data_IF_596011258683
#
_entry.id   IF_596011258683
#
_cell.length_a   1.000
_cell.length_b   1.000
_cell.length_c   1.000
_cell.angle_alpha   90.00
_cell.angle_beta   90.00
_cell.angle_gamma   90.00
#
_symmetry.space_group_name_H-M   'P 1'
#
loop_
_entity.id
_entity.type
_entity.pdbx_description
1 polymer ?
#
# COMPACT_ATOMS: atom_id res chain seq x y z
N UNK A 1 -8.03 -27.03 -6.67
CA UNK A 1 -8.85 -25.90 -7.46
C UNK A 1 -8.88 -24.68 -6.87
N UNK A 2 -10.40 -24.61 -6.35
CA UNK A 2 -10.87 -23.58 -5.92
C UNK A 2 -9.85 -22.65 -5.56
N UNK A 3 -8.53 -22.92 -4.43
CA UNK A 3 -7.39 -21.83 -4.51
C UNK A 3 -6.91 -21.26 -5.21
N UNK A 4 -6.43 -22.18 -6.70
CA UNK A 4 -5.72 -21.83 -7.37
C UNK A 4 -6.79 -20.92 -8.81
N UNK A 5 -7.75 -21.43 -8.37
CA UNK A 5 -8.63 -20.42 -9.68
C UNK A 5 -8.83 -18.64 -8.82
N UNK A 6 -8.36 -18.97 -7.29
CA UNK A 6 -9.14 -17.38 -6.76
C UNK A 6 -7.07 -16.72 -7.29
N UNK A 7 -6.47 -17.34 -7.56
CA UNK A 7 -4.90 -16.83 -7.98
C UNK A 7 -4.70 -16.10 -9.27
N UNK A 8 -5.84 -16.50 -10.24
CA UNK A 8 -5.85 -15.89 -11.28
C UNK A 8 -6.15 -14.03 -11.59
N UNK A 9 -7.15 -14.10 -10.01
CA UNK A 9 -6.82 -12.59 -9.99
C UNK A 9 -6.11 -11.36 -9.69
N UNK A 10 -4.52 -12.08 -9.30
CA UNK A 10 -3.10 -11.74 -9.34
C UNK A 10 -3.23 -10.88 -10.81
N UNK A 11 -2.78 -11.80 -12.20
CA UNK A 11 -2.56 -11.20 -13.47
C UNK A 11 -3.77 -10.35 -13.89
N UNK A 12 -4.70 -9.98 -13.50
CA UNK A 12 -6.15 -9.19 -13.47
C UNK A 12 -6.12 -8.30 -13.05
N UNK A 13 -5.23 -8.25 -11.98
CA UNK A 13 -5.35 -6.93 -10.95
C UNK A 13 -4.59 -5.32 -11.70
N UNK A 14 -5.62 -4.39 -11.43
CA UNK A 14 -4.90 -3.52 -12.15
C UNK A 14 -3.76 -3.01 -11.65
N UNK A 15 -2.73 -2.73 -12.64
CA UNK A 15 -1.46 -2.40 -12.04
C UNK A 15 -0.98 -1.51 -12.89
N UNK A 16 0.55 -0.79 -12.30
CA UNK A 16 1.15 -0.34 -13.33
C UNK A 16 2.85 -1.29 -13.32
N UNK A 17 3.72 -0.95 -14.33
CA UNK A 17 4.81 -2.20 -14.05
C UNK A 17 5.58 -0.89 -13.79
N UNK A 18 6.31 -1.77 -13.13
CA UNK A 18 8.24 -0.61 -12.36
C UNK A 18 9.25 -0.91 -13.27
N UNK A 19 8.88 0.11 -14.03
CA UNK A 19 10.37 0.13 -15.21
C UNK A 19 11.91 -0.26 -14.12
N UNK A 20 12.11 -1.07 -14.06
CA UNK A 20 13.43 -1.97 -13.03
C UNK A 20 13.93 -2.86 -14.16
N UNK A 21 15.23 -3.35 -13.95
CA UNK A 21 15.50 -4.96 -14.85
C UNK A 21 16.12 -5.31 -13.79
N UNK A 22 14.63 -6.34 -13.88
CA UNK A 22 14.45 -7.61 -13.02
C UNK A 22 15.66 -8.63 -12.70
N UNK A 23 16.62 -8.51 -14.05
CA UNK A 23 17.64 -9.72 -13.91
C UNK A 23 19.49 -8.55 -12.88
N UNK A 24 19.14 -7.52 -12.81
CA UNK A 24 19.97 -6.87 -12.03
C UNK A 24 19.24 -6.59 -11.05
N UNK A 25 18.06 -6.97 -10.55
CA UNK A 25 18.02 -6.91 -9.03
C UNK A 25 17.99 -7.94 -7.98
N UNK A 26 18.57 -8.11 -7.06
CA UNK A 26 18.77 -9.25 -5.93
C UNK A 26 17.43 -9.36 -5.68
N UNK A 27 16.40 -10.00 -5.51
CA UNK A 27 15.29 -11.11 -4.96
C UNK A 27 15.63 -12.15 -4.34
N UNK A 28 15.88 -11.77 -2.74
CA UNK A 28 16.35 -13.01 -1.69
C UNK A 28 14.50 -12.91 -0.63
N UNK A 29 14.71 -14.53 -0.45
CA UNK A 29 13.57 -14.77 0.44
C UNK A 29 14.05 -14.49 1.43
N UNK A 30 13.22 -14.28 2.61
CA UNK A 30 13.09 -13.81 4.47
C UNK A 30 12.32 -14.60 4.90
N UNK A 31 12.64 -14.99 6.02
CA UNK A 31 11.73 -15.63 7.09
C UNK A 31 10.35 -14.67 7.62
N UNK A 32 9.43 -15.17 7.82
CA UNK A 32 8.15 -14.83 7.93
C UNK A 32 8.63 -14.42 10.23
N UNK A 33 8.06 -13.25 10.57
CA UNK A 33 8.50 -13.21 11.90
C UNK A 33 7.13 -13.77 12.61
N UNK A 34 7.07 -14.65 13.68
CA UNK A 34 5.92 -15.03 14.46
C UNK A 34 5.57 -14.52 15.76
N UNK A 35 4.26 -13.95 16.48
CA UNK A 35 4.31 -13.78 17.31
C UNK A 35 4.64 -14.71 18.65
N UNK A 36 5.63 -14.00 19.59
CA UNK A 36 5.97 -14.92 20.80
C UNK A 36 4.87 -14.61 21.61
N UNK A 37 4.89 -15.14 22.95
CA UNK A 37 4.17 -14.77 24.24
C UNK A 37 5.73 -14.87 25.11
N UNK A 38 5.01 -14.42 26.28
CA UNK A 38 6.21 -13.85 27.45
C UNK A 38 7.42 -15.50 27.43
N UNK A 39 6.87 -16.36 27.26
CA UNK A 39 8.10 -17.47 27.47
C UNK A 39 8.71 -17.50 26.07
N UNK A 40 8.71 -17.06 25.07
CA UNK A 40 9.41 -16.74 23.61
C UNK A 40 8.78 -18.11 22.66
N UNK A 41 7.71 -19.31 23.12
CA UNK A 41 6.82 -19.84 22.47
C UNK A 41 6.03 -19.13 21.20
N UNK A 42 5.83 -19.41 19.86
CA UNK A 42 5.32 -19.21 19.06
C UNK A 42 3.99 -19.25 19.35
N UNK A 43 2.96 -18.04 19.42
CA UNK A 43 1.35 -18.27 19.53
C UNK A 43 1.02 -18.52 17.97
N UNK A 44 0.18 -19.94 18.00
CA UNK A 44 -1.09 -20.20 16.75
C UNK A 44 -2.22 -19.30 16.96
N UNK A 45 -3.25 -19.13 15.63
CA UNK A 45 -4.28 -19.17 15.49
C UNK A 45 -4.96 -20.45 15.93
N UNK A 46 -6.16 -20.24 17.02
CA UNK A 46 -6.93 -21.27 17.40
C UNK A 46 -7.70 -22.21 16.51
N UNK A 47 -7.69 -21.11 15.01
CA UNK A 47 -8.83 -22.34 14.38
C UNK A 47 -8.28 -22.60 13.31
N UNK A 48 -7.18 -22.62 12.93
CA UNK A 48 -6.36 -23.03 11.98
C UNK A 48 -4.87 -23.52 12.13
N UNK A 49 -4.90 -23.81 13.53
CA UNK A 49 -3.41 -23.90 14.13
C UNK A 49 -1.96 -23.33 13.64
N UNK A 50 -2.69 -22.25 12.57
CA UNK A 50 -1.32 -21.25 11.81
C UNK A 50 0.00 -20.43 13.00
N UNK A 51 1.34 -20.32 12.55
CA UNK A 51 1.58 -19.00 13.66
C UNK A 51 0.73 -17.68 13.01
N UNK A 52 1.12 -17.36 14.04
CA UNK A 52 0.64 -15.68 14.06
C UNK A 52 1.88 -15.15 13.44
N UNK A 53 1.17 -14.48 12.53
CA UNK A 53 2.71 -13.40 12.12
C UNK A 53 2.94 -11.64 11.83
N UNK A 54 3.95 -11.39 12.36
CA UNK A 54 4.16 -9.63 12.36
C UNK A 54 4.79 -9.60 11.12
N UNK A 55 4.91 -10.28 10.07
CA UNK A 55 5.04 -9.62 8.94
C UNK A 55 4.12 -10.08 7.51
N UNK A 56 3.21 -10.78 7.71
CA UNK A 56 2.13 -11.27 6.94
C UNK A 56 2.12 -10.04 5.62
N UNK A 57 2.36 -10.99 4.51
CA UNK A 57 2.51 -9.78 3.75
C UNK A 57 2.93 -9.09 3.31
N UNK A 58 4.43 -8.46 3.99
CA UNK A 58 4.73 -7.57 3.97
C UNK A 58 7.00 -7.83 3.98
N UNK A 59 7.16 -7.43 2.87
CA UNK A 59 8.98 -7.55 2.19
C UNK A 59 9.29 -6.27 2.36
N UNK A 60 10.23 -5.81 1.93
CA UNK A 60 11.24 -5.46 1.97
C UNK A 60 11.56 -4.29 0.38
N UNK A 61 11.72 -3.53 0.06
CA UNK A 61 12.77 -3.10 -0.88
C UNK A 61 13.48 -1.55 -0.61
N UNK A 62 14.85 -1.91 -1.61
CA UNK A 62 16.09 -0.94 -1.52
C UNK A 62 15.74 0.64 -1.88
N UNK A 63 15.99 1.56 -1.47
CA UNK A 63 15.72 3.11 -1.14
C UNK A 63 15.74 3.64 -3.09
N UNK A 64 16.65 3.04 -3.76
CA UNK A 64 17.58 3.34 -5.19
C UNK A 64 16.24 2.58 -5.91
N UNK A 65 16.14 1.47 -5.48
CA UNK A 65 14.34 1.26 -6.60
C UNK A 65 13.12 1.82 -6.28
N UNK A 66 12.65 1.84 -5.23
CA UNK A 66 11.32 2.48 -4.82
C UNK A 66 11.30 3.97 -5.62
N UNK A 67 12.66 4.82 -5.72
CA UNK A 67 12.62 6.21 -6.18
C UNK A 67 12.12 5.91 -7.77
N UNK A 68 12.16 4.78 -8.47
CA UNK A 68 11.65 4.57 -9.58
C UNK A 68 10.76 5.02 -9.89
N UNK A 69 9.80 4.74 -8.43
CA UNK A 69 7.78 4.51 -8.73
C UNK A 69 7.95 6.13 -9.29
N UNK A 70 6.81 5.55 -10.46
CA UNK A 70 6.08 6.60 -11.58
C UNK A 70 5.46 7.67 -10.66
N UNK A 71 5.48 8.41 -11.32
CA UNK A 71 5.01 10.42 -10.78
C UNK A 71 3.50 10.00 -10.66
N UNK A 72 2.85 9.80 -11.42
CA UNK A 72 1.49 9.24 -11.71
C UNK A 72 1.07 8.47 -10.75
N UNK A 73 1.62 7.96 -9.93
CA UNK A 73 1.32 7.47 -8.51
C UNK A 73 1.19 8.42 -7.49
N UNK A 74 2.10 8.94 -7.41
CA UNK A 74 2.16 10.20 -6.28
C UNK A 74 1.18 11.71 -6.50
N UNK A 75 0.07 11.63 -7.62
CA UNK A 75 -0.39 12.27 -7.81
C UNK A 75 -2.02 11.98 -8.08
N UNK A 76 -2.03 10.97 -8.88
CA UNK A 76 -3.55 10.42 -9.35
C UNK A 76 -4.61 10.17 -8.54
N UNK A 77 -4.50 10.27 -7.36
CA UNK A 77 -5.81 10.56 -6.30
C UNK A 77 -6.49 11.38 -5.93
N UNK A 78 -5.43 13.09 -6.84
CA UNK A 78 -6.30 14.22 -6.73
C UNK A 78 -7.40 14.55 -7.59
N UNK A 79 -7.50 13.43 -8.69
CA UNK A 79 -8.54 13.48 -9.71
C UNK A 79 -9.80 12.77 -9.18
N UNK A 80 -10.71 12.89 -9.26
CA UNK A 80 -12.30 12.73 -9.08
C UNK A 80 -12.78 11.60 -9.76
N UNK A 81 -13.26 10.99 -9.72
CA UNK A 81 -13.52 9.74 -10.70
C UNK A 81 -14.52 9.59 -11.70
N UNK A 82 -14.86 10.96 -12.45
CA UNK A 82 -14.78 11.17 -13.87
C UNK A 82 -14.20 11.53 -14.89
N UNK A 83 -12.72 11.28 -14.40
CA UNK A 83 -11.27 11.23 -15.48
C UNK A 83 -11.01 9.70 -16.03
N UNK A 84 -11.40 8.74 -15.69
CA UNK A 84 -10.89 7.45 -15.60
C UNK A 84 -11.16 6.95 -17.39
N UNK A 85 -12.51 7.63 -18.18
CA UNK A 85 -12.71 7.39 -19.16
C UNK A 85 -11.63 7.79 -20.59
N UNK A 86 -10.83 8.83 -19.79
CA UNK A 86 -9.85 9.33 -21.05
C UNK A 86 -8.05 7.99 -21.12
N UNK A 87 -8.47 7.32 -20.76
CA UNK A 87 -6.63 6.62 -20.45
C UNK A 87 -7.08 5.60 -20.97
N UNK A 88 -7.85 5.09 -22.28
CA UNK A 88 -8.37 4.03 -22.82
C UNK A 88 -7.28 3.96 -24.36
N UNK A 89 -6.88 4.96 -24.60
CA UNK A 89 -6.00 5.30 -26.30
C UNK A 89 -4.44 5.59 -25.56
N UNK A 90 -3.58 5.11 -25.55
CA UNK A 90 -2.13 5.39 -25.86
C UNK A 90 -1.46 4.12 -26.46
N UNK A 91 -2.10 3.83 -27.29
CA UNK A 91 -0.85 3.49 -28.61
C UNK A 91 -0.26 4.73 -28.86
N UNK A 92 1.03 4.64 -28.82
CA UNK A 92 2.01 5.34 -29.19
C UNK A 92 2.21 7.00 -29.00
N UNK A 93 2.74 7.11 -27.99
CA UNK A 93 3.90 8.48 -28.03
C UNK A 93 5.15 8.51 -27.34
N UNK A 94 5.85 8.73 -28.64
CA UNK A 94 6.85 8.66 -28.98
C UNK A 94 7.29 10.45 -27.61
N UNK A 95 8.09 9.68 -26.45
CA UNK A 95 8.30 10.76 -25.33
C UNK A 95 9.63 10.41 -24.69
N UNK A 96 10.33 10.11 -25.53
CA UNK A 96 11.83 10.11 -25.79
C UNK A 96 12.18 11.45 -25.13
N UNK A 97 11.51 12.01 -23.66
CA UNK A 97 12.50 13.33 -23.21
C UNK A 97 12.30 13.25 -21.98
N UNK A 98 13.84 13.31 -22.07
CA UNK A 98 14.65 14.24 -20.66
C UNK A 98 14.20 13.19 -19.24
N UNK A 99 14.67 11.55 -19.46
CA UNK A 99 15.32 11.63 -18.16
C UNK A 99 16.29 12.04 -17.48
N UNK A 100 16.31 13.55 -16.81
CA UNK A 100 17.32 14.51 -16.69
C UNK A 100 16.92 14.70 -15.07
N UNK A 101 18.51 14.63 -14.36
CA UNK A 101 18.01 15.13 -13.21
C UNK A 101 16.98 14.59 -11.90
N UNK A 102 17.93 13.23 -11.54
CA UNK A 102 17.61 12.81 -9.86
C UNK A 102 17.49 14.06 -9.03
N UNK A 103 16.63 14.79 -8.84
CA UNK A 103 16.53 15.75 -7.71
C UNK A 103 15.12 15.10 -6.95
N UNK A 104 15.72 15.19 -5.89
CA UNK A 104 15.12 15.24 -5.00
C UNK A 104 13.83 14.65 -4.61
N UNK A 105 13.89 13.60 -4.66
CA UNK A 105 12.43 12.36 -5.01
C UNK A 105 12.70 11.86 -3.61
N UNK A 106 11.51 12.00 -3.25
CA UNK A 106 11.44 11.17 -1.90
C UNK A 106 10.41 9.93 -2.25
N UNK A 107 10.66 8.49 -2.17
CA UNK A 107 10.68 7.49 -2.51
C UNK A 107 9.14 7.37 -1.68
N UNK A 108 7.71 6.64 -1.76
CA UNK A 108 6.40 5.99 -1.31
C UNK A 108 7.46 5.17 -0.36
N UNK A 109 7.08 5.36 1.24
CA UNK A 109 7.23 4.38 1.73
C UNK A 109 6.76 2.83 1.89
N UNK A 110 5.89 2.78 1.65
CA UNK A 110 5.11 1.58 1.49
C UNK A 110 4.71 1.33 -0.28
N UNK A 111 4.70 -0.08 -0.38
CA UNK A 111 3.85 -0.23 -2.07
C UNK A 111 3.32 -1.25 -1.53
N UNK A 112 2.23 -1.60 -2.35
CA UNK A 112 1.00 -2.50 -2.70
C UNK A 112 1.60 -2.82 -3.93
N UNK A 113 2.16 -4.28 -4.06
CA UNK A 113 2.59 -5.26 -5.00
C UNK A 113 2.30 -6.23 -5.96
N UNK A 114 2.36 -6.57 -6.60
CA UNK A 114 2.44 -8.12 -7.46
C UNK A 114 3.77 -7.97 -8.16
N UNK A 115 4.34 -9.52 -7.40
CA UNK A 115 5.48 -10.01 -8.42
C UNK A 115 5.72 -10.76 -8.85
N UNK A 116 6.10 -10.95 -10.36
CA UNK A 116 6.13 -12.59 -10.72
C UNK A 116 7.81 -12.06 -11.13
N UNK A 117 7.98 -13.69 -10.94
CA UNK A 117 9.39 -13.25 -11.09
C UNK A 117 9.92 -15.14 -10.88
N UNK A 118 10.36 -15.66 -11.99
CA UNK A 118 11.00 -16.81 -12.27
C UNK A 118 9.95 -18.05 -12.04
N UNK A 119 8.79 -17.90 -12.45
CA UNK A 119 7.30 -18.40 -12.34
C UNK A 119 6.35 -18.87 -10.97
N UNK A 120 7.20 -17.88 -9.80
CA UNK A 120 6.52 -17.72 -8.77
C UNK A 120 5.52 -16.22 -8.83
N UNK A 121 4.45 -16.01 -8.25
CA UNK A 121 4.14 -15.46 -8.25
C UNK A 121 3.32 -14.72 -6.72
N UNK A 122 4.00 -13.32 -6.39
CA UNK A 122 3.82 -12.95 -5.17
C UNK A 122 3.11 -11.50 -4.78
N UNK A 123 2.44 -11.19 -3.89
CA UNK A 123 1.43 -10.51 -3.57
C UNK A 123 1.63 -10.07 -2.15
N UNK A 124 1.93 -8.47 -2.11
CA UNK A 124 1.76 -8.29 -0.64
C UNK A 124 2.36 -6.68 -0.70
N UNK A 125 2.84 -6.28 0.57
CA UNK A 125 3.64 -5.16 0.33
C UNK A 125 4.91 -4.88 0.17
N UNK A 126 6.03 -3.64 0.12
CA UNK A 126 6.88 -3.55 0.16
C UNK A 126 7.32 -2.54 0.61
N UNK A 127 7.96 -2.23 2.12
CA UNK A 127 8.55 -1.74 2.71
C UNK A 127 9.84 -0.67 2.04
N UNK A 128 9.98 0.60 2.13
CA UNK A 128 11.43 1.00 2.11
C UNK A 128 12.13 0.79 3.03
N UNK A 129 13.60 0.32 3.17
CA UNK A 129 14.13 0.12 4.03
C UNK A 129 15.55 0.63 3.40
N UNK A 130 16.07 2.16 4.10
CA UNK A 130 17.21 2.62 3.87
C UNK A 130 18.90 1.82 4.54
N UNK A 131 18.54 0.82 4.88
CA UNK A 131 19.47 -0.05 5.24
C UNK A 131 19.79 -0.86 4.50
N UNK A 132 19.10 -1.32 3.77
CA UNK A 132 19.10 -2.33 2.35
C UNK A 132 20.50 -1.79 1.64
N UNK A 133 20.79 -2.64 0.58
CA UNK A 133 22.02 -2.55 -0.24
C UNK A 133 21.18 -2.43 -1.36
N UNK A 134 21.52 -0.93 -2.53
CA UNK A 134 21.01 -0.79 -3.30
C UNK A 134 20.81 -2.08 -4.51
N UNK A 135 19.31 -2.69 -4.71
CA UNK A 135 19.17 -3.37 -5.96
C UNK A 135 18.93 -4.22 -4.88
N UNK A 136 18.01 -4.35 -4.27
CA UNK A 136 17.74 -5.73 -3.09
C UNK A 136 15.93 -5.77 -3.07
N UNK A 137 15.33 -6.79 -3.34
CA UNK A 137 14.41 -6.58 -2.68
C UNK A 137 13.74 -8.16 -2.00
N UNK A 138 13.68 -7.86 -0.79
CA UNK A 138 13.53 -9.14 0.82
C UNK A 138 12.01 -9.58 0.23
N UNK A 139 11.35 -10.66 -0.15
CA UNK A 139 9.85 -11.20 0.05
C UNK A 139 9.96 -12.22 1.03
N UNK A 140 8.40 -12.47 1.63
CA UNK A 140 8.44 -13.50 2.65
C UNK A 140 7.68 -14.85 2.14
N UNK A 141 7.68 -15.65 2.66
CA UNK A 141 7.02 -16.94 2.31
C UNK A 141 5.30 -16.60 2.08
N UNK A 142 4.88 -15.76 3.57
CA UNK A 142 3.32 -15.36 3.27
C UNK A 142 3.32 -14.31 2.17
N UNK A 143 4.25 -14.13 1.16
CA UNK A 143 3.31 -13.25 0.14
C UNK A 143 3.10 -13.60 -0.99
N UNK A 144 4.23 -15.48 -0.89
CA UNK A 144 4.00 -16.58 -2.34
C UNK A 144 2.35 -16.89 -2.59
N UNK A 145 2.11 -16.33 -3.45
CA UNK A 145 0.93 -16.92 -3.56
C UNK A 145 0.68 -18.20 -4.61
N UNK A 146 1.61 -18.30 -5.59
CA UNK A 146 1.58 -19.22 -6.32
C UNK A 146 3.54 -19.97 -6.40
N UNK A 147 3.86 -20.84 -5.86
CA UNK A 147 5.84 -21.68 -6.14
C UNK A 147 5.51 -21.64 -7.46
N UNK A 148 6.81 -21.74 -7.75
CA UNK A 148 7.81 -22.26 -9.45
C UNK A 148 7.12 -23.61 -9.40
N UNK A 149 6.68 -24.40 -10.01
CA UNK A 149 6.68 -25.81 -10.26
C UNK A 149 7.82 -26.07 -11.05
N UNK A 150 8.50 -27.23 -10.21
CA UNK A 150 9.57 -28.07 -10.69
C UNK A 150 9.90 -28.60 -11.42
N UNK A 151 7.99 -29.23 -11.40
CA UNK A 151 7.98 -30.68 -12.50
C UNK A 151 7.79 -30.10 -14.12
N UNK A 152 7.20 -29.00 -14.45
CA UNK A 152 7.25 -28.54 -15.81
C UNK A 152 8.07 -27.79 -16.46
N UNK A 153 8.40 -28.09 -17.24
CA UNK A 153 9.69 -27.81 -18.20
C UNK A 153 8.87 -25.89 -18.18
N UNK A 154 10.04 -24.70 -17.56
CA UNK A 154 9.24 -23.51 -18.17
C UNK A 154 10.04 -23.13 -19.32
N UNK A 155 8.53 -22.66 -20.53
CA UNK A 155 9.67 -22.96 -21.54
C UNK A 155 9.72 -21.28 -21.94
N UNK A 156 8.82 -20.87 -21.01
CA UNK A 156 8.94 -19.33 -20.96
C UNK A 156 8.41 -18.33 -19.56
N UNK A 157 9.55 -17.79 -18.77
CA UNK A 157 8.82 -17.09 -17.47
C UNK A 157 8.76 -15.51 -18.30
N UNK A 158 8.21 -14.91 -17.05
CA UNK A 158 8.07 -12.99 -17.76
C UNK A 158 8.30 -12.79 -16.31
N UNK A 159 9.01 -11.73 -15.82
CA UNK A 159 9.53 -10.97 -14.82
C UNK A 159 8.92 -10.02 -14.49
N UNK A 160 8.03 -9.35 -13.89
CA UNK A 160 7.54 -8.20 -13.52
C UNK A 160 6.87 -7.80 -12.19
N UNK A 161 7.60 -6.89 -11.89
CA UNK A 161 7.12 -5.95 -10.49
C UNK A 161 5.91 -4.59 -10.91
N UNK A 162 5.22 -5.30 -10.40
CA UNK A 162 3.71 -4.21 -10.38
C UNK A 162 3.40 -3.86 -9.39
N UNK A 163 3.05 -2.14 -9.27
CA UNK A 163 2.31 -1.29 -8.33
C UNK A 163 0.89 -1.33 -8.65
N UNK A 164 0.43 -1.65 -7.51
CA UNK A 164 -1.16 -1.38 -7.35
C UNK A 164 -1.44 -0.13 -6.44
N UNK A 165 -1.28 0.11 -5.65
CA UNK A 165 -1.08 1.00 -4.68
C UNK A 165 0.27 1.76 -3.96
N UNK A 166 0.56 2.84 -3.27
CA UNK A 166 1.37 3.42 -2.57
C UNK A 166 1.26 4.04 -1.51
N UNK A 167 1.99 4.51 -0.78
CA UNK A 167 1.64 5.29 0.65
C UNK A 167 1.33 6.30 0.13
N UNK A 168 0.52 7.34 1.10
CA UNK A 168 0.14 9.09 0.35
C UNK A 168 -0.03 9.57 1.94
N UNK A 169 0.26 10.80 1.97
CA UNK A 169 0.42 11.62 3.58
C UNK A 169 -1.13 10.96 3.58
N UNK A 170 -1.80 10.66 5.15
CA UNK A 170 -2.97 10.56 5.41
C UNK A 170 -3.50 12.20 5.06
N UNK A 171 -4.87 11.88 4.50
CA UNK A 171 -6.26 12.57 4.65
C UNK A 171 -6.35 12.96 5.93
N UNK A 172 -7.95 13.80 5.87
CA UNK A 172 -8.47 14.30 7.04
C UNK A 172 -9.55 12.67 7.19
N UNK A 173 -9.78 12.01 7.75
CA UNK A 173 -10.33 11.10 8.56
C UNK A 173 -11.53 11.58 9.42
N UNK A 174 -12.91 10.70 9.90
CA UNK A 174 -13.90 11.41 10.54
C UNK A 174 -14.28 10.05 11.09
N UNK A 175 -14.87 10.26 12.65
CA UNK A 175 -15.41 8.88 13.09
C UNK A 175 -16.31 8.18 12.41
N UNK A 176 -16.67 7.32 11.73
CA UNK A 176 -17.56 6.15 11.26
C UNK A 176 -18.80 5.80 12.78
N UNK A 177 -19.65 6.08 12.07
CA UNK A 177 -21.02 5.22 13.10
C UNK A 177 -20.71 3.81 13.86
N UNK A 178 -20.26 3.10 12.72
CA UNK A 178 -19.94 1.45 13.27
C UNK A 178 -18.53 1.66 14.13
N UNK A 179 -18.08 2.52 14.30
CA UNK A 179 -16.75 2.25 14.89
C UNK A 179 -17.72 2.74 16.20
N UNK A 180 -18.13 3.85 16.62
CA UNK A 180 -18.88 4.08 17.65
C UNK A 180 -19.57 3.61 18.11
N UNK A 181 -20.50 2.18 17.54
CA UNK A 181 -21.04 1.20 17.81
C UNK A 181 -20.05 0.11 18.85
N UNK A 182 -18.88 0.49 17.91
CA UNK A 182 -18.06 -0.90 18.79
C UNK A 182 -16.98 -0.42 19.23
N UNK A 183 -16.79 0.47 19.76
CA UNK A 183 -16.24 1.45 20.94
C UNK A 183 -17.40 2.11 22.05
N UNK A 184 -18.24 2.01 21.87
CA UNK A 184 -19.36 1.49 23.13
C UNK A 184 -19.83 -0.18 23.48
N UNK A 185 -19.59 -0.53 22.89
CA UNK A 185 -19.70 -2.09 23.16
C UNK A 185 -19.14 -2.57 23.73
N UNK A 186 -17.64 -1.67 23.64
CA UNK A 186 -16.00 -2.09 24.34
C UNK A 186 -16.15 -1.13 25.44
N UNK A 187 -17.11 -0.31 25.76
CA UNK A 187 -17.52 0.15 27.26
C UNK A 187 -17.31 1.77 26.94
N UNK A 188 -16.62 2.53 25.87
CA UNK A 188 -16.92 3.79 25.97
C UNK A 188 -18.08 4.58 26.47
N UNK A 189 -18.49 5.33 26.99
CA UNK A 189 -19.82 5.86 27.33
C UNK A 189 -20.54 6.55 25.91
N UNK A 190 -21.92 6.22 25.77
CA UNK A 190 -22.24 7.40 24.74
C UNK A 190 -22.32 8.39 25.09
N UNK A 191 -22.48 9.06 26.02
CA UNK A 191 -22.53 10.50 26.01
C UNK A 191 -20.74 11.50 25.47
N UNK A 192 -19.90 10.19 25.99
CA UNK A 192 -18.71 10.66 25.42
C UNK A 192 -18.77 11.41 23.72
N UNK A 193 -19.21 10.30 22.88
CA UNK A 193 -19.57 10.15 21.77
C UNK A 193 -20.54 11.39 21.26
N UNK A 194 -21.48 11.95 21.98
CA UNK A 194 -22.77 12.75 21.95
C UNK A 194 -22.06 14.18 22.32
N UNK A 195 -20.87 14.65 23.49
CA UNK A 195 -20.31 15.75 23.77
C UNK A 195 -19.29 15.69 22.47
N UNK A 196 -18.66 14.94 22.10
CA UNK A 196 -18.01 15.27 20.62
C UNK A 196 -18.50 15.31 19.08
N UNK A 197 -20.13 15.20 19.42
CA UNK A 197 -20.60 15.95 18.46
C UNK A 197 -21.36 16.98 18.76
N UNK A 198 -21.46 17.59 19.91
CA UNK A 198 -21.73 19.15 20.56
C UNK A 198 -21.03 20.03 20.17
N UNK A 199 -19.49 19.39 20.75
CA UNK A 199 -18.40 20.12 20.68
C UNK A 199 -17.94 20.51 18.98
N UNK A 200 -17.85 19.73 18.35
CA UNK A 200 -17.93 20.18 16.99
C UNK A 200 -18.38 20.64 16.55
N UNK A 201 -19.92 20.86 16.68
CA UNK A 201 -21.39 21.54 16.10
C UNK A 201 -21.11 23.00 17.19
N UNK A 202 -20.84 23.37 18.10
CA UNK A 202 -20.39 24.21 18.96
C UNK A 202 -19.28 25.15 17.92
N UNK A 203 -17.66 24.09 17.81
CA UNK A 203 -16.84 25.12 17.21
C UNK A 203 -17.36 25.49 15.44
N UNK A 204 -18.53 24.59 14.84
CA UNK A 204 -18.42 24.60 13.44
C UNK A 204 -19.79 26.20 13.81
N UNK A 205 -20.46 26.44 14.53
CA UNK A 205 -20.89 27.51 14.94
C UNK A 205 -20.15 29.13 15.38
N UNK A 206 -19.33 28.57 15.83
CA UNK A 206 -18.52 29.76 16.04
C UNK A 206 -17.89 30.29 15.22
N UNK A 207 -17.43 29.31 14.38
CA UNK A 207 -16.56 29.98 13.01
C UNK A 207 -17.69 31.40 12.08
N UNK A 208 -19.20 31.14 12.52
CA UNK A 208 -19.56 32.02 12.19
C UNK A 208 -19.93 33.40 13.01
N UNK A 209 -19.57 33.34 13.87
CA UNK A 209 -19.20 34.80 14.98
C UNK A 209 -18.10 35.17 14.59
N UNK A 210 -16.75 34.43 14.91
CA UNK A 210 -15.89 35.04 15.25
C UNK A 210 -14.76 34.61 13.96
N UNK A 211 -14.40 36.38 14.03
CA UNK A 211 -13.59 36.33 12.50
C UNK A 211 -11.80 35.30 12.44
N UNK A 212 -11.49 35.20 14.13
CA UNK A 212 -10.29 34.58 14.36
C UNK A 212 -10.26 33.04 13.82
N UNK A 213 -12.10 32.59 14.51
CA UNK A 213 -12.06 30.90 14.16
C UNK A 213 -12.32 31.00 12.57
N UNK A 214 -13.17 31.67 12.04
CA UNK A 214 -13.20 31.83 10.39
C UNK A 214 -12.11 31.70 9.54
N UNK A 215 -10.86 32.61 10.09
CA UNK A 215 -9.45 32.73 9.18
C UNK A 215 -8.60 31.13 9.27
N UNK A 216 -8.95 30.84 11.22
CA UNK A 216 -8.15 29.33 10.84
C UNK A 216 -8.75 28.36 10.36
N UNK A 217 -10.25 28.24 9.93
CA UNK A 217 -10.84 27.20 9.47
C UNK A 217 -10.52 27.28 7.63
N UNK A 218 -10.41 28.58 7.45
CA UNK A 218 -10.23 29.13 6.00
C UNK A 218 -8.74 28.50 5.84
N UNK A 219 -8.12 28.90 6.27
CA UNK A 219 -6.64 28.62 6.54
C UNK A 219 -6.27 26.92 6.35
N UNK A 220 -7.09 26.17 7.35
CA UNK A 220 -6.78 24.90 7.20
C UNK A 220 -7.48 23.85 6.05
N UNK A 221 -8.56 24.57 5.22
CA UNK A 221 -9.04 24.38 3.96
C UNK A 221 -8.33 25.44 2.50
N UNK A 222 -7.41 25.67 2.72
CA UNK A 222 -6.44 26.01 1.87
C UNK A 222 -5.87 24.91 0.34
N UNK A 223 -5.84 23.80 1.32
CA UNK A 223 -5.23 22.41 0.62
C UNK A 223 -6.43 21.37 -0.40
N UNK A 224 -7.86 21.67 0.08
CA UNK A 224 -8.71 21.43 -0.87
C UNK A 224 -9.55 21.96 -1.93
N UNK A 225 -8.40 22.21 -2.86
CA UNK A 225 -8.76 22.31 -4.14
C UNK A 225 -8.40 21.00 -5.05
#
# INVERSE_FOLDING_TARGET
>A
MEKYMARFSLILSKTIKLQVDLDSVQIERIEDIPFRDEYGSVILDKEDGKPLLHTDGTGYISENLAVQCPKDFCRAKYMKDEDFEKFRDFEDLSCQQKWTKAGNREPPLLMQVRLFYNGCAVKGTLLVNRKLEPGKILIRPSMIKVETDSTLPVEQTFNSLEIVAVSHKPGRTFLSRFLIALLTYGGVPGDFFLNLVTNALEEAQNVYSNRIAALRVASNHEGID
#
